data_IF_716123934609
#
_entry.id   IF_716123934609
#
_cell.length_a   1.000
_cell.length_b   1.000
_cell.length_c   1.000
_cell.angle_alpha   90.00
_cell.angle_beta   90.00
_cell.angle_gamma   90.00
#
_symmetry.space_group_name_H-M   'P 1'
#
loop_
_entity.id
_entity.type
_entity.pdbx_description
1 polymer ?
#
# COMPACT_ATOMS: atom_id res chain seq x y z
N UNK A 1 3.53 -24.82 10.59
CA UNK A 1 3.50 -23.84 9.47
C UNK A 1 2.30 -22.45 9.67
N UNK A 2 2.65 -21.20 9.48
CA UNK A 2 1.50 -20.38 9.94
C UNK A 2 0.67 -20.59 8.88
N UNK A 3 -0.75 -20.30 9.72
CA UNK A 3 -2.41 -20.42 9.03
C UNK A 3 -2.13 -19.00 8.32
N UNK A 4 -2.02 -18.79 7.47
CA UNK A 4 -1.75 -17.31 6.21
C UNK A 4 -3.91 -17.30 6.12
N UNK A 5 -4.79 -17.99 6.31
CA UNK A 5 -6.40 -17.45 6.28
C UNK A 5 -6.59 -17.09 7.25
N UNK A 6 -6.23 -18.08 8.72
CA UNK A 6 -7.01 -17.52 10.16
C UNK A 6 -6.01 -16.15 10.53
N UNK A 7 -4.91 -15.77 10.03
CA UNK A 7 -4.18 -14.51 10.08
C UNK A 7 -5.23 -13.63 9.77
N UNK A 8 -5.20 -13.63 8.19
CA UNK A 8 -6.06 -12.28 7.47
C UNK A 8 -7.24 -12.24 7.71
N UNK A 9 -8.33 -13.66 8.19
CA UNK A 9 -9.55 -13.12 8.71
C UNK A 9 -9.32 -12.52 10.10
N UNK A 10 -9.12 -12.89 10.77
CA UNK A 10 -8.82 -12.39 11.86
C UNK A 10 -8.55 -10.58 11.91
N UNK A 11 -7.01 -10.43 10.66
CA UNK A 11 -6.92 -9.07 10.56
C UNK A 11 -8.32 -8.36 9.80
N UNK A 12 -9.13 -8.61 9.30
CA UNK A 12 -9.96 -7.87 8.16
C UNK A 12 -11.38 -8.24 9.28
N UNK A 13 -11.63 -9.25 9.96
CA UNK A 13 -12.51 -8.73 11.21
C UNK A 13 -12.13 -8.08 11.97
N UNK A 14 -10.90 -7.90 12.44
CA UNK A 14 -11.19 -6.86 14.04
C UNK A 14 -10.25 -5.18 13.20
N UNK A 15 -10.12 -5.13 11.90
CA UNK A 15 -10.56 -4.18 11.39
C UNK A 15 -11.79 -3.37 11.11
N UNK A 16 -12.37 -4.12 10.38
CA UNK A 16 -13.95 -3.95 10.31
C UNK A 16 -14.87 -3.99 11.59
N UNK A 17 -14.47 -4.14 12.83
CA UNK A 17 -15.16 -3.60 13.71
C UNK A 17 -14.51 -2.27 14.54
N UNK A 18 -13.63 -1.94 13.96
CA UNK A 18 -13.15 -0.27 14.21
C UNK A 18 -13.96 0.61 13.12
N UNK A 19 -14.69 -0.28 12.13
CA UNK A 19 -15.31 0.90 11.06
C UNK A 19 -16.74 1.27 11.71
N UNK A 20 -16.83 2.63 11.06
CA UNK A 20 -18.26 3.17 11.30
C UNK A 20 -19.35 3.22 10.44
N UNK A 21 -18.82 2.34 9.62
CA UNK A 21 -19.65 1.46 8.29
C UNK A 21 -20.49 0.74 9.13
N UNK A 22 -21.06 0.05 8.53
CA UNK A 22 -21.82 -1.31 8.68
C UNK A 22 -21.15 -2.52 7.75
N UNK A 23 -21.53 -3.47 8.29
CA UNK A 23 -20.49 -5.06 7.47
C UNK A 23 -21.24 -5.05 5.97
N UNK A 24 -21.96 -4.83 5.79
CA UNK A 24 -22.35 -4.26 4.15
C UNK A 24 -21.42 -3.67 3.48
N UNK A 25 -21.73 -2.56 4.09
CA UNK A 25 -20.70 -0.94 3.28
C UNK A 25 -19.58 -1.10 3.33
N UNK A 26 -18.54 -1.69 4.24
CA UNK A 26 -17.74 -2.05 4.57
C UNK A 26 -17.03 -3.10 3.85
N UNK A 27 -17.93 -3.99 3.51
CA UNK A 27 -17.61 -4.80 2.30
C UNK A 27 -17.73 -4.87 0.97
N UNK A 28 -18.68 -3.80 0.58
CA UNK A 28 -19.11 -2.99 -0.56
C UNK A 28 -17.68 -2.23 -1.29
N UNK A 29 -16.72 -1.34 0.11
CA UNK A 29 -16.02 -0.48 -0.18
C UNK A 29 -14.53 -1.07 -0.49
N UNK A 30 -14.18 -2.27 -0.52
CA UNK A 30 -13.22 -3.25 -0.32
C UNK A 30 -13.80 -3.85 -1.62
N UNK A 31 -14.88 -4.57 -2.02
CA UNK A 31 -15.17 -5.46 -3.05
C UNK A 31 -14.53 -4.19 -4.64
N UNK A 32 -14.47 -2.72 -4.47
CA UNK A 32 -13.30 -2.71 -6.00
C UNK A 32 -12.13 -3.44 -5.96
N UNK A 33 -11.50 -3.71 -4.78
CA UNK A 33 -10.81 -4.33 -4.91
C UNK A 33 -9.85 -5.87 -5.21
N UNK A 34 -11.69 -6.72 -5.37
CA UNK A 34 -11.75 -7.81 -5.39
C UNK A 34 -11.46 -8.32 -6.92
N UNK A 35 -12.06 -7.49 -8.08
CA UNK A 35 -11.63 -7.45 -9.23
C UNK A 35 -10.45 -6.63 -10.22
N UNK A 36 -9.59 -6.10 -9.75
CA UNK A 36 -8.54 -5.40 -10.23
C UNK A 36 -7.16 -6.40 -11.06
N UNK A 37 -7.62 -7.96 -10.53
CA UNK A 37 -6.83 -8.73 -11.73
C UNK A 37 -6.96 -8.93 -12.88
N UNK A 38 -6.76 -8.54 -13.78
CA UNK A 38 -7.07 -8.68 -15.19
C UNK A 38 -8.21 -7.98 -16.02
N UNK A 39 -8.16 -7.15 -14.72
CA UNK A 39 -9.13 -6.11 -15.24
C UNK A 39 -8.73 -4.91 -16.67
N UNK A 40 -9.27 -4.51 -17.93
CA UNK A 40 -8.42 -3.86 -18.85
C UNK A 40 -8.78 -2.43 -17.96
N UNK A 41 -7.27 -1.82 -18.82
CA UNK A 41 -7.05 -0.23 -18.07
C UNK A 41 -6.71 0.42 -19.60
N UNK A 42 -7.69 1.43 -20.19
CA UNK A 42 -6.84 2.17 -20.44
C UNK A 42 -5.66 3.07 -20.34
N UNK A 43 -5.61 3.58 -21.63
CA UNK A 43 -3.91 4.33 -21.64
C UNK A 43 -3.97 5.30 -20.10
N UNK A 44 -4.87 6.01 -20.34
CA UNK A 44 -5.06 7.55 -19.41
C UNK A 44 -5.61 6.68 -17.98
N UNK A 45 -6.20 5.59 -17.77
CA UNK A 45 -5.83 5.22 -16.44
C UNK A 45 -4.57 4.69 -15.95
N UNK A 46 -4.21 3.55 -16.78
CA UNK A 46 -2.20 3.74 -16.17
C UNK A 46 -1.76 4.88 -15.81
N UNK A 47 -1.97 5.54 -16.40
CA UNK A 47 -1.03 6.95 -16.40
C UNK A 47 -1.73 7.82 -14.79
N UNK A 48 -2.79 7.85 -14.83
CA UNK A 48 -3.57 8.19 -13.57
C UNK A 48 -3.27 7.30 -12.44
N UNK A 49 -3.29 5.71 -12.45
CA UNK A 49 -2.39 5.00 -11.27
C UNK A 49 -1.09 5.50 -11.10
N UNK A 50 -0.29 6.07 -12.09
CA UNK A 50 1.32 6.13 -12.12
C UNK A 50 1.30 7.49 -10.80
N UNK A 51 0.68 8.56 -11.73
CA UNK A 51 0.36 9.95 -11.03
C UNK A 51 -0.38 9.54 -9.52
N UNK A 52 -1.09 8.71 -9.54
CA UNK A 52 -1.86 8.51 -8.08
C UNK A 52 -0.43 7.92 -6.52
N UNK A 53 0.46 6.77 -7.36
CA UNK A 53 1.86 6.20 -6.80
C UNK A 53 2.82 7.29 -6.16
N UNK A 54 2.54 8.30 -7.12
CA UNK A 54 3.89 9.27 -7.47
C UNK A 54 3.88 10.33 -6.32
N UNK A 55 2.10 10.68 -6.03
CA UNK A 55 2.43 11.46 -5.26
C UNK A 55 1.52 10.98 -3.97
N UNK A 56 1.45 9.73 -3.30
CA UNK A 56 1.55 9.03 -2.11
C UNK A 56 2.93 8.78 -1.87
N UNK A 57 3.51 8.23 -2.44
CA UNK A 57 5.45 8.31 -2.43
C UNK A 57 5.91 9.59 -1.18
N UNK A 58 6.01 9.08 -0.23
CA UNK A 58 6.31 9.96 1.08
C UNK A 58 5.04 11.17 1.24
N UNK A 59 4.42 10.80 1.12
CA UNK A 59 3.15 11.31 1.89
C UNK A 59 2.70 10.31 2.66
N UNK A 60 1.51 11.31 3.85
CA UNK A 60 0.39 10.52 4.64
C UNK A 60 -0.63 10.38 3.22
N UNK A 61 -1.18 8.94 3.32
CA UNK A 61 -2.29 8.72 2.23
C UNK A 61 -3.52 9.43 2.27
N UNK A 62 -3.94 9.80 3.48
CA UNK A 62 -5.47 10.57 4.02
C UNK A 62 -5.13 11.56 3.19
N UNK A 63 -3.61 12.53 3.40
CA UNK A 63 -3.51 13.82 2.43
C UNK A 63 -3.64 13.99 1.10
N UNK A 64 -3.36 13.11 0.71
CA UNK A 64 -3.24 13.05 -0.81
C UNK A 64 -4.79 12.29 -0.97
N UNK A 65 -4.94 11.34 -1.23
CA UNK A 65 -6.49 11.25 -1.06
C UNK A 65 -7.17 11.75 -1.14
N UNK A 66 -7.33 13.21 0.10
CA UNK A 66 -8.05 14.55 -0.14
C UNK A 66 -7.89 15.42 -1.27
N UNK A 67 -7.03 15.21 -2.01
CA UNK A 67 -6.97 16.01 -2.86
C UNK A 67 -6.21 15.37 -4.80
N UNK A 68 -7.06 14.15 -4.28
CA UNK A 68 -7.20 13.74 -5.60
C UNK A 68 -7.81 14.23 -6.77
N UNK A 69 -8.92 14.41 -6.58
CA UNK A 69 -9.87 15.70 -7.51
C UNK A 69 -9.71 16.65 -8.24
N UNK A 70 -8.48 17.21 -7.41
CA UNK A 70 -7.65 18.16 -7.61
C UNK A 70 -5.96 18.12 -8.45
N UNK A 71 -5.56 16.89 -8.02
CA UNK A 71 -4.73 16.30 -8.82
C UNK A 71 -5.02 15.97 -10.18
N UNK A 72 -6.25 15.32 -10.11
CA UNK A 72 -6.93 14.96 -11.54
C UNK A 72 -7.24 15.89 -12.32
N UNK A 73 -7.80 17.01 -11.87
CA UNK A 73 -7.77 18.26 -12.41
C UNK A 73 -6.58 18.59 -13.81
N UNK A 74 -5.56 18.34 -12.85
CA UNK A 74 -4.32 18.29 -13.86
C UNK A 74 -3.74 17.83 -14.36
N UNK A 75 -4.13 16.21 -14.16
CA UNK A 75 -3.63 15.38 -14.54
C UNK A 75 -3.45 14.11 -15.46
N UNK A 76 -5.15 14.21 -15.84
CA UNK A 76 -6.53 13.57 -16.24
C UNK A 76 -6.27 12.90 -17.70
N UNK A 77 -5.43 13.74 -18.74
CA UNK A 77 -4.92 12.89 -19.77
C UNK A 77 -3.59 13.45 -19.99
N UNK A 78 -2.70 12.16 -20.12
CA UNK A 78 -1.42 12.21 -20.22
C UNK A 78 -1.00 12.44 -21.79
N UNK A 79 -1.61 12.41 -23.07
CA UNK A 79 -1.20 13.48 -24.02
C UNK A 79 -1.08 14.89 -23.56
N UNK A 80 -2.09 15.28 -23.06
CA UNK A 80 -2.00 16.56 -22.74
C UNK A 80 -0.82 17.13 -21.51
N UNK A 81 -0.82 16.65 -20.82
CA UNK A 81 0.02 16.72 -20.32
C UNK A 81 1.77 16.26 -20.08
N UNK A 82 1.50 15.23 -21.52
CA UNK A 82 3.16 15.51 -22.35
C UNK A 82 3.42 16.46 -22.41
N UNK A 83 2.37 17.78 -23.13
CA UNK A 83 2.56 18.87 -23.74
C UNK A 83 2.88 19.70 -22.94
N UNK A 84 2.72 19.82 -21.34
CA UNK A 84 3.07 20.72 -20.42
C UNK A 84 4.94 21.56 -20.33
N UNK A 85 4.82 22.34 -20.15
CA UNK A 85 5.67 23.14 -20.42
C UNK A 85 6.30 23.73 -18.92
N UNK A 86 7.07 25.01 -18.67
CA UNK A 86 7.71 25.49 -17.30
C UNK A 86 6.20 26.47 -16.89
N UNK A 87 5.14 26.74 -17.88
CA UNK A 87 3.95 27.30 -17.16
C UNK A 87 2.75 26.93 -16.57
N UNK A 88 2.71 25.76 -17.13
CA UNK A 88 1.76 24.96 -16.66
C UNK A 88 2.32 24.16 -14.98
N UNK A 89 3.79 24.03 -15.25
CA UNK A 89 4.45 23.64 -13.71
C UNK A 89 4.34 25.12 -12.78
N UNK A 90 4.67 26.18 -13.28
CA UNK A 90 3.94 27.57 -12.20
C UNK A 90 2.86 27.44 -12.13
N UNK A 91 1.87 27.29 -12.98
CA UNK A 91 0.62 27.21 -12.44
C UNK A 91 0.30 26.29 -11.55
N UNK A 92 0.35 25.03 -12.16
CA UNK A 92 -0.16 24.05 -10.59
C UNK A 92 0.88 24.25 -9.06
N UNK A 93 1.80 24.88 -9.27
CA UNK A 93 2.69 25.37 -8.20
C UNK A 93 2.37 26.39 -7.26
N UNK A 94 1.38 27.26 -7.95
CA UNK A 94 0.88 28.68 -7.74
C UNK A 94 -0.78 28.50 -7.11
N UNK A 95 -1.42 27.24 -7.24
CA UNK A 95 -2.27 27.00 -6.52
C UNK A 95 -2.09 26.61 -5.01
N UNK A 96 -2.87 26.99 -3.99
CA UNK A 96 -2.86 26.89 -2.85
C UNK A 96 -3.19 25.82 -2.61
N UNK A 97 -4.33 24.85 -2.78
CA UNK A 97 -4.76 24.09 -2.65
C UNK A 97 -3.76 22.68 -2.71
N UNK A 98 -3.19 22.61 -4.09
CA UNK A 98 -2.49 21.95 -4.75
C UNK A 98 -0.79 21.27 -3.41
N UNK A 99 -0.33 19.85 -3.32
CA UNK A 99 0.62 19.96 -3.28
C UNK A 99 1.73 20.29 -3.87
N UNK A 100 2.64 20.75 -3.37
CA UNK A 100 3.59 21.91 -3.82
C UNK A 100 5.02 21.20 -3.56
N UNK A 101 4.75 20.40 -4.60
CA UNK A 101 6.06 19.13 -4.89
C UNK A 101 6.46 19.64 -6.06
N UNK A 102 7.49 20.60 -7.00
CA UNK A 102 8.10 20.46 -8.03
C UNK A 102 8.66 19.15 -8.69
N UNK A 103 9.06 18.75 -8.15
CA UNK A 103 9.42 17.16 -8.92
C UNK A 103 8.93 16.25 -9.16
N UNK A 104 8.07 15.91 -8.16
CA UNK A 104 6.42 15.29 -8.53
C UNK A 104 5.91 15.64 -9.45
N UNK A 105 5.34 16.89 -9.92
CA UNK A 105 4.65 17.70 -10.86
C UNK A 105 5.45 17.36 -12.29
N UNK A 106 7.09 17.41 -12.21
CA UNK A 106 7.67 17.60 -13.42
C UNK A 106 7.65 15.64 -13.10
N UNK A 107 8.03 14.74 -12.92
CA UNK A 107 7.78 13.11 -12.94
C UNK A 107 6.85 12.79 -13.47
N UNK A 108 5.73 13.62 -13.27
CA UNK A 108 4.04 13.11 -13.98
C UNK A 108 4.33 13.73 -15.34
N UNK A 109 4.96 15.07 -15.79
CA UNK A 109 5.10 15.26 -17.02
C UNK A 109 6.06 14.55 -18.10
N UNK A 110 7.28 14.04 -17.25
CA UNK A 110 8.12 13.31 -17.95
C UNK A 110 7.85 11.48 -18.19
N UNK A 111 6.67 11.24 -17.11
CA UNK A 111 5.94 10.13 -17.24
C UNK A 111 4.88 9.91 -18.73
N UNK A 112 4.19 11.41 -18.56
CA UNK A 112 3.26 11.11 -19.84
C UNK A 112 3.85 11.20 -21.05
N UNK A 113 5.13 11.52 -21.10
CA UNK A 113 6.20 11.48 -22.65
C UNK A 113 6.48 9.97 -22.71
N UNK A 114 7.18 9.55 -21.84
CA UNK A 114 7.74 8.28 -21.39
C UNK A 114 6.58 7.30 -21.90
N UNK A 115 5.25 7.44 -21.32
CA UNK A 115 3.69 6.48 -21.60
C UNK A 115 3.43 6.99 -23.29
N UNK A 116 3.56 7.76 -23.82
CA UNK A 116 3.38 8.12 -24.90
C UNK A 116 4.44 7.74 -25.87
N UNK A 117 5.52 7.47 -25.64
CA UNK A 117 6.29 7.04 -26.65
C UNK A 117 6.53 5.05 -26.44
N UNK A 118 5.80 4.65 -24.95
CA UNK A 118 5.14 3.14 -25.32
C UNK A 118 4.11 3.22 -26.11
N UNK A 119 3.20 3.65 -25.77
CA UNK A 119 1.77 3.89 -26.59
C UNK A 119 2.22 3.80 -28.30
N UNK A 120 3.14 4.86 -29.00
CA UNK A 120 3.39 4.79 -29.48
C UNK A 120 4.19 3.40 -30.62
N UNK A 121 5.04 3.02 -29.54
CA UNK A 121 5.86 1.74 -29.67
C UNK A 121 5.16 0.39 -30.10
N UNK A 122 4.10 0.04 -29.25
CA UNK A 122 3.33 -0.81 -28.54
C UNK A 122 1.84 -0.66 -28.66
N UNK A 123 1.08 0.00 -29.38
CA UNK A 123 -0.31 0.31 -29.67
C UNK A 123 -0.89 0.73 -28.35
N UNK A 124 -0.38 0.40 -27.57
CA UNK A 124 -1.03 0.74 -25.90
C UNK A 124 -0.11 0.49 -24.93
N UNK A 125 -0.07 1.03 -23.42
CA UNK A 125 0.63 0.86 -22.51
C UNK A 125 0.15 -0.65 -22.23
N UNK A 126 -1.51 -1.64 -22.00
CA UNK A 126 -1.72 -2.72 -21.83
C UNK A 126 -1.06 -4.02 -22.65
N UNK A 127 -0.73 -3.57 -23.84
CA UNK A 127 0.00 -4.02 -25.22
C UNK A 127 1.34 -4.38 -24.55
N UNK A 128 2.40 -2.96 -23.99
CA UNK A 128 3.48 -3.25 -23.42
C UNK A 128 3.57 -3.82 -22.18
N UNK A 129 2.58 -3.98 -20.91
CA UNK A 129 2.67 -4.68 -19.62
C UNK A 129 2.25 -6.21 -19.91
N UNK A 130 1.41 -6.57 -21.12
CA UNK A 130 1.48 -7.71 -21.52
C UNK A 130 2.45 -8.52 -22.25
N UNK A 131 3.26 -7.69 -22.99
CA UNK A 131 4.90 -8.31 -23.88
C UNK A 131 5.56 -9.24 -22.90
N UNK A 132 5.10 -8.65 -21.20
CA UNK A 132 6.16 -9.20 -20.78
C UNK A 132 5.32 -10.65 -20.06
N UNK A 133 4.44 -11.04 -20.20
CA UNK A 133 3.65 -11.88 -19.72
C UNK A 133 3.73 -12.80 -18.21
N UNK A 134 3.25 -11.21 -17.12
CA UNK A 134 3.55 -10.93 -16.29
C UNK A 134 3.04 -11.98 -15.18
N UNK A 135 1.65 -12.28 -15.30
CA UNK A 135 0.69 -13.39 -14.74
C UNK A 135 1.74 -14.96 -14.90
N UNK A 136 2.60 -15.20 -16.07
CA UNK A 136 3.18 -16.55 -16.18
C UNK A 136 4.18 -16.95 -15.38
N UNK A 137 5.06 -16.51 -14.83
CA UNK A 137 6.18 -16.44 -13.99
C UNK A 137 6.60 -15.44 -13.32
N UNK A 138 7.18 -15.96 -11.92
CA UNK A 138 7.44 -14.86 -11.09
C UNK A 138 8.71 -13.53 -11.59
N UNK A 139 9.77 -14.28 -12.77
CA UNK A 139 10.91 -13.70 -13.41
C UNK A 139 10.29 -13.04 -14.51
N UNK A 140 9.20 -13.20 -14.79
CA UNK A 140 8.70 -11.79 -16.06
C UNK A 140 8.52 -10.76 -15.17
N UNK A 141 7.43 -11.06 -14.08
CA UNK A 141 7.07 -9.77 -13.08
C UNK A 141 8.18 -9.23 -12.86
N UNK A 142 9.14 -9.67 -12.47
CA UNK A 142 10.35 -8.74 -12.20
C UNK A 142 11.30 -8.27 -13.56
N UNK A 143 11.26 -8.74 -14.49
CA UNK A 143 11.71 -8.45 -15.68
C UNK A 143 10.58 -6.83 -15.87
N UNK A 144 9.48 -6.96 -15.83
CA UNK A 144 8.46 -5.63 -15.90
C UNK A 144 9.04 -4.86 -15.10
N UNK A 145 8.76 -5.15 -13.92
CA UNK A 145 8.96 -4.41 -12.42
C UNK A 145 10.36 -3.42 -12.88
N UNK A 146 11.43 -3.82 -13.51
CA UNK A 146 12.68 -3.80 -13.67
C UNK A 146 12.79 -2.72 -14.78
N UNK A 147 11.89 -2.90 -15.97
CA UNK A 147 11.82 -2.12 -16.83
C UNK A 147 11.24 -0.63 -16.21
N UNK A 148 9.64 -0.78 -16.08
CA UNK A 148 9.02 0.11 -15.36
C UNK A 148 9.98 0.74 -14.26
N UNK A 149 10.92 0.45 -13.37
CA UNK A 149 11.93 1.59 -12.78
C UNK A 149 12.77 1.98 -13.52
N UNK A 150 13.07 1.45 -14.41
CA UNK A 150 14.35 2.16 -15.85
C UNK A 150 13.26 3.66 -16.57
N UNK A 151 12.23 3.08 -16.82
CA UNK A 151 11.60 3.83 -17.83
C UNK A 151 10.98 5.47 -17.37
N UNK A 152 10.53 5.26 -15.91
CA UNK A 152 9.55 6.04 -15.34
C UNK A 152 10.34 6.91 -14.36
N UNK A 153 10.09 7.98 -14.15
CA UNK A 153 10.82 8.67 -13.11
C UNK A 153 10.17 8.58 -11.49
N UNK A 154 10.33 8.61 -10.61
CA UNK A 154 10.17 7.88 -9.66
C UNK A 154 9.53 7.48 -9.52
N UNK A 155 8.86 5.86 -10.21
CA UNK A 155 8.83 4.84 -9.98
C UNK A 155 9.77 3.36 -8.98
N UNK A 156 10.84 3.78 -8.45
CA UNK A 156 11.55 2.85 -8.23
C UNK A 156 11.15 2.62 -6.38
N UNK A 157 12.08 1.18 -6.11
CA UNK A 157 11.94 0.94 -4.79
C UNK A 157 10.94 -0.15 -4.88
N UNK A 158 10.00 0.65 -3.68
CA UNK A 158 8.92 0.74 -3.42
C UNK A 158 7.46 0.83 -3.97
N UNK A 159 7.89 2.06 -4.66
CA UNK A 159 6.82 2.61 -5.70
C UNK A 159 6.47 2.03 -7.17
N UNK A 160 7.12 1.04 -7.25
CA UNK A 160 7.04 0.75 -8.54
C UNK A 160 6.21 -0.59 -8.00
N UNK A 161 6.14 -1.33 -6.62
CA UNK A 161 5.58 -2.36 -6.23
C UNK A 161 3.99 -2.12 -5.89
N UNK A 162 4.10 -0.45 -5.45
CA UNK A 162 2.55 -0.30 -5.63
C UNK A 162 1.87 -0.10 -6.53
N UNK A 163 2.49 0.57 -7.90
CA UNK A 163 2.03 0.13 -9.05
C UNK A 163 1.81 -0.81 -9.73
N UNK A 164 2.34 -1.62 -9.68
CA UNK A 164 1.84 -2.91 -9.81
C UNK A 164 0.84 -3.44 -9.49
N UNK A 165 0.81 -3.36 -7.69
CA UNK A 165 -0.32 -3.54 -6.94
C UNK A 165 -1.81 -3.05 -7.84
N UNK A 166 -1.66 -2.12 -7.95
CA UNK A 166 -2.89 -0.98 -8.17
C UNK A 166 -3.24 -1.33 -9.72
N UNK A 167 -2.52 -2.19 -10.49
CA UNK A 167 -2.81 -2.16 -12.16
C UNK A 167 -3.01 -4.11 -11.94
N UNK A 168 -3.23 -4.25 -11.03
CA UNK A 168 -3.90 -5.74 -10.65
C UNK A 168 -2.79 -6.91 -10.81
N UNK A 169 -1.43 -6.23 -11.09
CA UNK A 169 -0.60 -7.93 -10.67
C UNK A 169 -0.36 -8.55 -9.29
N UNK A 170 -0.09 -9.51 -8.99
CA UNK A 170 0.02 -10.39 -8.18
C UNK A 170 1.23 -10.15 -7.01
N UNK A 171 1.72 -8.90 -7.10
CA UNK A 171 2.30 -8.56 -6.27
C UNK A 171 1.72 -7.61 -4.88
N UNK A 172 2.55 -7.68 -3.43
CA UNK A 172 2.26 -6.99 -2.50
C UNK A 172 3.02 -6.13 -2.52
N UNK A 173 2.75 -4.63 -1.80
CA UNK A 173 3.47 -3.59 -2.02
C UNK A 173 3.86 -3.93 -0.71
N UNK A 174 5.49 -4.09 -0.45
CA UNK A 174 6.04 -4.14 0.80
C UNK A 174 6.93 -2.92 1.66
N UNK A 175 5.76 -1.85 1.24
CA UNK A 175 5.96 -0.59 2.44
C UNK A 175 6.31 -0.53 3.87
N UNK A 176 6.76 0.42 4.80
CA UNK A 176 6.88 0.54 5.68
C UNK A 176 5.84 0.05 6.87
N UNK A 177 4.42 -0.10 5.98
CA UNK A 177 3.44 0.03 7.43
C UNK A 177 3.22 -1.64 7.45
N UNK A 178 3.49 -2.47 6.22
CA UNK A 178 3.43 -4.03 5.86
C UNK A 178 4.59 -4.78 6.56
N UNK A 179 5.81 -4.86 6.28
CA UNK A 179 6.99 -5.23 6.39
C UNK A 179 7.08 -5.05 7.99
N UNK A 180 6.52 -3.79 8.85
CA UNK A 180 6.51 -3.81 10.40
C UNK A 180 4.85 -4.55 10.86
N UNK A 181 4.03 -4.90 10.02
CA UNK A 181 3.08 -5.79 10.49
C UNK A 181 3.76 -7.29 10.40
N UNK A 182 4.49 -7.52 9.27
CA UNK A 182 4.32 -9.09 8.94
C UNK A 182 6.09 -9.29 9.85
N UNK A 183 6.71 -8.31 10.25
CA UNK A 183 7.82 -8.54 11.46
C UNK A 183 7.20 -8.62 12.74
N UNK A 184 6.51 -7.76 12.97
CA UNK A 184 5.79 -8.31 14.37
C UNK A 184 4.50 -9.15 14.55
N UNK A 185 4.57 -9.96 13.64
CA UNK A 185 3.78 -11.74 13.37
C UNK A 185 4.69 -12.92 13.52
N UNK A 186 6.17 -12.62 13.12
CA UNK A 186 7.04 -13.31 12.88
C UNK A 186 7.14 -13.81 11.47
N UNK A 187 6.67 -13.33 10.46
CA UNK A 187 7.26 -13.42 9.48
C UNK A 187 8.17 -13.73 8.56
N UNK A 188 8.47 -12.14 9.18
CA UNK A 188 10.05 -11.86 8.89
C UNK A 188 10.61 -11.25 9.88
N UNK A 189 11.90 -11.65 9.58
CA UNK A 189 13.15 -11.25 10.61
C UNK A 189 13.63 -9.37 10.37
N UNK A 190 13.69 -9.06 9.51
CA UNK A 190 13.68 -7.53 9.32
C UNK A 190 13.17 -6.97 8.24
N UNK A 191 12.60 -5.42 8.90
CA UNK A 191 11.59 -4.47 8.00
C UNK A 191 12.58 -4.44 6.20
N UNK A 192 13.66 -4.65 6.15
CA UNK A 192 14.57 -4.45 4.81
C UNK A 192 14.31 -5.97 4.32
N UNK A 193 13.63 -7.50 4.35
CA UNK A 193 12.92 -8.52 3.64
C UNK A 193 12.32 -8.40 2.93
N UNK A 194 12.06 -7.23 1.72
CA UNK A 194 11.17 -7.00 0.85
C UNK A 194 10.30 -8.01 -0.03
N UNK A 195 11.57 -8.62 -0.65
CA UNK A 195 11.07 -9.67 -1.44
C UNK A 195 10.77 -10.84 -0.57
N UNK A 196 10.67 -11.34 -0.15
CA UNK A 196 9.83 -12.08 1.06
C UNK A 196 8.72 -11.24 1.26
N UNK A 197 8.83 -10.26 2.19
CA UNK A 197 7.55 -9.54 2.36
C UNK A 197 6.13 -9.79 1.06
N UNK A 198 6.87 -9.87 -0.53
CA UNK A 198 6.32 -9.42 -1.91
C UNK A 198 6.02 -11.32 -1.73
N UNK A 199 6.42 -12.13 -1.48
CA UNK A 199 6.22 -13.51 -1.79
C UNK A 199 4.74 -14.17 -0.24
N UNK A 200 5.31 -13.51 0.57
CA UNK A 200 4.22 -13.79 1.54
C UNK A 200 2.57 -13.44 1.29
N UNK A 201 2.42 -11.76 0.59
CA UNK A 201 1.27 -11.71 0.30
C UNK A 201 0.71 -11.98 -0.76
N UNK A 202 1.97 -13.20 -1.90
CA UNK A 202 1.03 -14.25 -2.67
C UNK A 202 0.52 -15.53 -1.92
N UNK A 203 1.28 -15.86 -0.38
CA UNK A 203 1.10 -16.94 0.30
C UNK A 203 -0.37 -16.82 0.30
N UNK A 204 -0.74 -15.44 1.25
CA UNK A 204 -1.75 -14.77 1.56
C UNK A 204 -3.27 -14.91 0.95
N UNK A 205 -2.54 -14.53 -0.22
CA UNK A 205 -3.95 -14.21 -1.61
C UNK A 205 -4.03 -15.84 -1.87
N UNK A 206 -2.85 -17.09 -2.06
CA UNK A 206 -3.74 -18.00 -2.33
C UNK A 206 -4.39 -18.60 -1.04
N UNK A 207 -4.06 -18.04 0.24
CA UNK A 207 -4.98 -19.17 1.23
C UNK A 207 -6.06 -18.42 0.99
N UNK A 208 -6.25 -17.19 1.54
CA UNK A 208 -7.79 -16.69 1.32
C UNK A 208 -8.78 -16.83 -0.01
N UNK A 209 -8.04 -16.88 -1.34
CA UNK A 209 -8.71 -17.42 -2.14
C UNK A 209 -8.72 -15.62 -2.91
N UNK A 210 -8.05 -14.29 -1.97
CA UNK A 210 -8.23 -13.01 -2.38
C UNK A 210 -7.16 -12.60 -3.74
N UNK A 211 -7.97 -11.44 -4.26
CA UNK A 211 -6.24 -10.86 -4.81
C UNK A 211 -5.48 -10.37 -3.99
N UNK A 212 -4.20 -10.05 -4.48
CA UNK A 212 -2.96 -9.67 -3.42
C UNK A 212 -3.18 -7.92 -3.16
N UNK A 213 -3.80 -7.46 -4.33
CA UNK A 213 -4.25 -5.81 -3.81
C UNK A 213 -5.36 -5.60 -2.69
N UNK A 214 -6.57 -6.67 -2.56
CA UNK A 214 -7.15 -6.47 -1.70
C UNK A 214 -6.47 -6.91 -0.08
N UNK A 215 -5.86 -8.13 0.03
CA UNK A 215 -5.05 -8.31 1.04
C UNK A 215 -3.87 -6.74 1.30
N UNK A 216 -3.56 -6.55 0.60
CA UNK A 216 -2.27 -5.18 0.40
C UNK A 216 -3.49 -3.94 1.01
N UNK A 217 -4.70 -3.38 0.99
CA UNK A 217 -5.07 -2.41 1.43
C UNK A 217 -5.84 -2.67 2.74
N UNK A 218 -6.06 -3.87 2.98
CA UNK A 218 -6.42 -4.16 4.15
C UNK A 218 -5.06 -4.31 5.10
N UNK A 219 -3.75 -4.48 4.83
CA UNK A 219 -2.38 -4.50 6.05
C UNK A 219 -2.31 -3.14 5.87
N UNK A 220 -2.63 -2.51 4.84
CA UNK A 220 -2.53 -0.76 4.65
C UNK A 220 -3.09 -0.20 5.58
N UNK A 221 -4.23 -0.48 5.51
CA UNK A 221 -5.03 0.52 6.61
C UNK A 221 -5.32 -0.25 7.89
N UNK A 222 -4.45 -1.70 8.33
CA UNK A 222 -4.71 -1.96 9.75
C UNK A 222 -3.33 -1.20 9.79
N UNK A 223 -2.12 -0.67 9.55
CA UNK A 223 -1.18 -0.53 10.15
C UNK A 223 -0.95 1.22 9.66
N UNK A 224 -2.04 2.24 9.22
CA UNK A 224 -1.88 2.89 8.63
C UNK A 224 -2.15 4.26 9.70
N UNK A 225 -1.59 5.27 9.85
CA UNK A 225 -1.58 6.50 10.24
C UNK A 225 -2.98 7.42 9.89
N UNK A 226 -3.84 7.93 10.68
CA UNK A 226 -5.01 8.42 10.01
C UNK A 226 -6.22 7.53 9.29
N UNK A 227 -5.74 6.45 9.65
CA UNK A 227 -6.73 5.58 8.93
C UNK A 227 -7.25 5.99 7.48
N UNK A 228 -8.32 5.21 7.31
CA UNK A 228 -8.82 5.51 6.01
C UNK A 228 -10.47 5.82 6.16
N UNK A 229 -10.63 7.11 5.25
CA UNK A 229 -11.75 7.32 5.55
C UNK A 229 -13.26 6.83 4.75
N UNK A 230 -12.80 6.02 3.62
CA UNK A 230 -13.79 5.38 2.70
C UNK A 230 -13.79 4.10 3.26
N UNK A 231 -13.58 3.77 3.95
CA UNK A 231 -13.64 2.45 5.15
C UNK A 231 -14.12 2.84 6.39
N UNK A 232 -14.70 4.20 6.54
CA UNK A 232 -14.90 4.12 7.65
C UNK A 232 -13.74 4.16 9.25
N UNK A 233 -12.43 4.02 8.94
CA UNK A 233 -11.33 3.59 9.75
C UNK A 233 -10.86 5.10 10.02
N UNK A 234 -10.95 5.65 11.73
CA UNK A 234 -10.40 6.86 11.92
C UNK A 234 -8.51 6.64 12.24
N UNK A 235 -8.54 5.37 13.07
CA UNK A 235 -6.97 5.21 13.03
C UNK A 235 -6.48 3.82 13.08
N UNK A 236 -5.53 3.37 12.36
CA UNK A 236 -5.02 1.72 12.42
C UNK A 236 -5.02 1.24 13.71
N UNK A 237 -4.84 -0.25 13.97
CA UNK A 237 -4.76 -0.66 14.99
C UNK A 237 -3.07 -0.99 15.26
N UNK A 238 -2.27 -1.77 14.25
CA UNK A 238 -0.95 -2.05 14.23
C UNK A 238 -0.24 -0.35 14.28
N UNK A 239 -0.57 0.55 14.90
CA UNK A 239 0.60 1.82 14.40
C UNK A 239 2.35 1.37 14.70
N UNK A 240 2.98 2.45 14.22
CA UNK A 240 4.42 1.83 14.53
C UNK A 240 4.37 2.53 15.83
N UNK A 241 4.01 3.98 16.42
CA UNK A 241 4.18 4.32 18.27
C UNK A 241 2.69 3.85 18.49
N UNK A 242 2.27 3.24 19.95
CA UNK A 242 1.66 3.17 20.72
C UNK A 242 0.69 1.94 20.03
N UNK A 243 0.78 1.07 19.19
CA UNK A 243 -0.11 0.63 18.82
C UNK A 243 -1.06 -0.26 19.57
N UNK A 244 -2.88 -0.31 18.96
CA UNK A 244 -4.06 -0.20 20.06
C UNK A 244 -4.36 -2.07 20.37
N UNK A 245 -2.54 -2.92 21.10
CA UNK A 245 -3.45 -3.87 20.91
C UNK A 245 -4.48 -4.98 21.81
N UNK A 246 -5.33 -3.96 22.31
CA UNK A 246 -5.94 -4.46 23.03
C UNK A 246 -7.53 -4.63 22.14
N UNK A 247 -7.75 -4.11 20.82
CA UNK A 247 -8.12 -4.50 19.59
C UNK A 247 -7.91 -5.06 18.78
N UNK A 248 -6.58 -5.37 18.65
CA UNK A 248 -5.90 -6.43 17.74
C UNK A 248 -6.49 -7.75 17.58
N UNK A 249 -7.06 -8.56 16.95
CA UNK A 249 -7.14 -10.19 16.82
C UNK A 249 -6.21 -10.53 16.07
N UNK A 250 -4.91 -10.23 16.27
CA UNK A 250 -3.91 -10.89 15.84
C UNK A 250 -2.99 -11.07 17.04
N UNK A 251 -3.56 -10.97 18.59
CA UNK A 251 -2.59 -11.29 19.44
C UNK A 251 -1.98 -12.86 19.59
N UNK A 252 -2.85 -13.53 19.24
CA UNK A 252 -2.64 -14.88 19.49
C UNK A 252 -1.65 -15.64 18.35
N UNK A 253 -1.10 -14.36 17.12
CA UNK A 253 -0.49 -14.83 16.31
C UNK A 253 0.84 -13.77 16.10
N UNK A 254 1.20 -12.90 17.23
CA UNK A 254 1.98 -11.89 17.10
C UNK A 254 3.14 -11.95 18.31
N UNK A 255 3.86 -12.39 17.99
CA UNK A 255 5.58 -12.03 18.01
C UNK A 255 5.86 -10.60 19.11
N UNK A 256 5.74 -10.32 18.50
CA UNK A 256 5.57 -8.51 19.33
C UNK A 256 4.79 -8.68 20.67
N UNK A 257 3.62 -8.71 20.26
CA UNK A 257 2.52 -8.89 21.73
C UNK A 257 2.71 -10.05 22.75
N UNK A 258 3.33 -11.27 22.30
CA UNK A 258 3.98 -12.32 23.30
C UNK A 258 4.90 -11.86 23.96
N UNK A 259 6.05 -10.69 23.29
CA UNK A 259 7.20 -10.74 24.30
C UNK A 259 6.41 -9.16 24.92
N UNK A 260 5.97 -8.59 24.30
CA UNK A 260 5.52 -7.48 25.67
C UNK A 260 4.46 -7.90 26.85
N UNK A 261 3.74 -9.08 26.56
CA UNK A 261 3.06 -9.45 27.70
C UNK A 261 4.35 -9.74 28.76
N UNK A 262 5.59 -10.91 28.70
CA UNK A 262 6.14 -11.87 29.02
C UNK A 262 7.17 -10.01 30.27
N UNK A 263 7.59 -9.07 29.47
CA UNK A 263 7.92 -8.09 29.83
C UNK A 263 7.45 -6.90 30.86
N UNK A 264 5.74 -7.36 30.72
CA UNK A 264 5.35 -6.50 31.74
C UNK A 264 4.80 -7.72 33.15
N UNK A 265 4.49 -8.98 32.83
CA UNK A 265 4.56 -9.78 33.67
C UNK A 265 6.15 -10.06 34.46
N UNK A 266 7.14 -9.68 34.32
CA UNK A 266 8.55 -9.60 35.20
C UNK A 266 8.12 -7.97 35.68
N UNK A 267 7.75 -6.88 34.84
CA UNK A 267 8.05 -6.02 35.86
C UNK A 267 6.64 -5.82 36.88
N UNK A 268 5.64 -6.37 36.47
CA UNK A 268 4.42 -6.96 37.73
C UNK A 268 4.87 -7.53 39.05
N UNK A 269 5.68 -8.16 38.65
CA UNK A 269 7.03 -9.59 39.72
C UNK A 269 7.49 -8.75 40.73
N UNK A 270 8.61 -7.66 39.84
CA UNK A 270 9.43 -7.10 40.35
C UNK A 270 8.77 -5.77 41.57
N UNK A 271 7.67 -5.53 40.66
CA UNK A 271 6.92 -4.44 41.74
C UNK A 271 6.45 -5.20 43.20
N UNK A 272 5.69 -6.25 42.71
CA UNK A 272 5.70 -6.80 44.16
C UNK A 272 6.29 -6.94 44.96
N UNK A 273 7.66 -7.70 44.69
CA UNK A 273 8.77 -7.68 45.21
C UNK A 273 9.32 -6.81 45.60
N UNK A 274 9.21 -5.50 45.23
CA UNK A 274 9.55 -4.23 46.08
C UNK A 274 8.57 -4.19 47.02
N UNK A 275 7.28 -3.98 46.90
CA UNK A 275 6.41 -3.42 47.90
C UNK A 275 6.51 -4.70 49.29
N UNK A 276 7.36 -5.98 49.27
CA UNK A 276 7.14 -6.71 50.37
C UNK A 276 8.47 -6.63 50.88
N UNK A 277 9.49 -5.69 50.27
CA UNK A 277 10.73 -5.35 51.16
C UNK A 277 10.73 -3.74 51.83
N UNK A 278 9.77 -3.05 51.27
CA UNK A 278 9.53 -1.86 52.64
C UNK A 278 8.52 -1.93 53.48
N UNK A 279 7.57 -3.26 53.33
CA UNK A 279 6.64 -3.00 54.42
C UNK A 279 6.93 -4.23 55.81
N UNK A 280 8.05 -4.25 56.22
CA UNK A 280 8.39 -4.56 57.25
C UNK A 280 9.55 -3.81 58.34
#
# INVERSE_FOLDING_TARGET
MKDYRAIFDQLETSLRRQSSLTEQAFRERLDKFMHVEGKPLSDNEYYWIMVCVIFYSGFQASKVTAKLDLIRSYFADYEIVATYGSREVSEILSDKNMIKNRRKIQACIENAQALKAIVAEHGSFDAYVASFDPTESFENLMLLKEELEYRFVYLGKITVYHFLTDIGMPVLKPDRIVTRIFRRLGLIESEKQLLKTVLLGRKFSKATALPVRYIDIVFATYGGVGGDRDLGIANGICLEKNPNCLVCGLRDYCDYYAKRLQLSEIAGERSRKGKRKHGN
#
